data_IF_846824953580
#
_entry.id   IF_846824953580
#
_cell.length_a   1.000
_cell.length_b   1.000
_cell.length_c   1.000
_cell.angle_alpha   90.00
_cell.angle_beta   90.00
_cell.angle_gamma   90.00
#
_symmetry.space_group_name_H-M   'P 1'
#
loop_
_entity.id
_entity.type
_entity.pdbx_description
1 polymer ?
#
# COMPACT_ATOMS: atom_id res chain seq x y z
N UNK A 1 8.72 -16.80 1.25
CA UNK A 1 7.39 -15.96 0.66
C UNK A 1 6.51 -16.63 1.99
N UNK A 2 6.01 -15.88 2.94
CA UNK A 2 4.95 -16.22 4.07
C UNK A 2 4.05 -15.53 3.60
N UNK A 3 2.44 -16.03 3.56
CA UNK A 3 1.37 -15.38 3.10
C UNK A 3 0.11 -16.71 3.24
N UNK A 4 -0.80 -16.08 3.57
CA UNK A 4 -2.30 -17.12 3.71
C UNK A 4 -2.90 -17.43 1.94
N UNK A 5 -2.51 -18.86 2.14
CA UNK A 5 -2.58 -19.53 0.50
C UNK A 5 -3.37 -19.53 -0.13
N UNK A 6 -4.80 -19.67 0.50
CA UNK A 6 -6.03 -18.97 -0.46
C UNK A 6 -6.26 -17.45 -0.56
N UNK A 7 -5.46 -16.70 -0.24
CA UNK A 7 -5.23 -15.12 -0.97
C UNK A 7 -4.86 -15.56 -2.41
N UNK A 8 -3.68 -16.49 -2.77
CA UNK A 8 -2.81 -16.30 -3.78
C UNK A 8 -3.90 -17.37 -5.18
N UNK A 9 -3.79 -16.87 -6.28
CA UNK A 9 -4.33 -17.74 -7.50
C UNK A 9 -3.11 -18.71 -8.08
N UNK A 10 -3.64 -20.04 -8.60
CA UNK A 10 -2.96 -20.85 -9.29
C UNK A 10 -1.38 -20.09 -9.95
N UNK A 11 -1.78 -19.16 -10.99
CA UNK A 11 -0.65 -18.73 -11.78
C UNK A 11 0.03 -17.67 -10.98
N UNK A 12 -0.57 -16.99 -9.77
CA UNK A 12 0.47 -16.37 -9.06
C UNK A 12 1.81 -17.63 -8.24
N UNK A 13 0.91 -18.56 -7.98
CA UNK A 13 2.39 -20.07 -7.15
C UNK A 13 2.72 -20.49 -8.38
N UNK A 14 2.50 -20.60 -9.26
CA UNK A 14 3.17 -20.87 -11.10
C UNK A 14 4.37 -20.22 -11.21
N UNK A 15 4.05 -18.57 -11.08
CA UNK A 15 4.78 -17.34 -11.06
C UNK A 15 5.96 -17.52 -9.67
N UNK A 16 6.00 -17.95 -8.81
CA UNK A 16 6.27 -18.04 -7.87
C UNK A 16 7.43 -18.83 -7.75
N UNK A 17 7.09 -19.84 -8.02
CA UNK A 17 8.10 -21.13 -8.20
C UNK A 17 9.09 -21.26 -9.37
N UNK A 18 8.70 -20.69 -10.69
CA UNK A 18 9.18 -20.19 -11.61
C UNK A 18 10.42 -18.99 -11.51
N UNK A 19 10.24 -18.17 -10.19
CA UNK A 19 11.03 -16.93 -9.99
C UNK A 19 11.70 -18.01 -8.41
N UNK A 20 11.50 -19.44 -8.77
CA UNK A 20 12.40 -20.06 -7.61
C UNK A 20 12.07 -19.52 -5.51
N UNK A 21 10.41 -19.12 -6.10
CA UNK A 21 10.08 -18.16 -5.02
C UNK A 21 9.38 -19.72 -4.05
N UNK A 22 9.83 -19.78 -2.72
CA UNK A 22 9.23 -20.54 -1.91
C UNK A 22 8.05 -20.24 -0.84
N UNK A 23 7.05 -20.51 -1.26
CA UNK A 23 5.83 -19.87 -0.35
C UNK A 23 5.72 -21.14 0.81
N UNK A 24 5.36 -20.18 2.02
CA UNK A 24 4.85 -21.02 2.97
C UNK A 24 3.55 -20.03 3.65
N UNK A 25 2.67 -21.06 4.62
CA UNK A 25 1.74 -20.61 5.29
C UNK A 25 1.76 -19.33 6.53
N UNK A 26 1.23 -18.19 6.46
CA UNK A 26 1.44 -16.93 7.18
C UNK A 26 1.95 -17.05 8.62
N UNK A 27 1.60 -18.50 9.14
CA UNK A 27 1.98 -18.72 10.36
C UNK A 27 3.34 -19.44 10.86
N UNK A 28 3.81 -19.95 9.81
CA UNK A 28 5.62 -20.28 9.65
C UNK A 28 6.35 -19.21 9.79
N UNK A 29 6.33 -17.85 9.41
CA UNK A 29 6.80 -17.25 9.85
C UNK A 29 8.04 -17.05 11.01
N UNK A 30 6.88 -17.32 12.59
CA UNK A 30 8.01 -17.39 13.28
C UNK A 30 9.00 -18.87 13.91
N UNK A 31 8.29 -19.75 12.95
CA UNK A 31 9.16 -21.34 13.19
C UNK A 31 10.39 -20.77 12.58
N UNK A 32 10.26 -20.01 10.91
CA UNK A 32 11.28 -19.92 10.16
C UNK A 32 12.22 -18.45 11.13
N UNK A 33 11.62 -17.76 11.97
CA UNK A 33 12.82 -16.94 12.09
C UNK A 33 13.49 -17.70 13.64
N UNK A 34 13.27 -18.97 14.24
CA UNK A 34 13.15 -19.74 14.73
C UNK A 34 14.47 -20.72 14.33
N UNK A 35 14.61 -20.91 12.87
CA UNK A 35 15.71 -21.62 12.49
C UNK A 35 17.08 -20.86 11.81
N UNK A 36 16.65 -19.06 12.31
CA UNK A 36 18.41 -18.65 12.23
C UNK A 36 19.09 -19.15 12.98
N UNK A 37 20.58 -19.12 12.07
CA UNK A 37 21.66 -20.21 12.89
C UNK A 37 22.16 -19.13 13.91
N UNK A 38 22.61 -19.38 14.95
CA UNK A 38 23.12 -19.07 16.14
C UNK A 38 24.34 -18.00 15.80
N UNK A 39 24.66 -16.96 16.47
CA UNK A 39 25.56 -16.05 16.45
C UNK A 39 25.57 -15.39 14.85
N UNK A 40 24.37 -15.61 13.89
CA UNK A 40 24.24 -14.69 12.68
C UNK A 40 23.66 -13.34 13.10
N UNK A 41 24.03 -12.51 11.98
CA UNK A 41 23.32 -10.81 12.38
C UNK A 41 22.37 -11.07 11.40
N UNK A 42 21.08 -10.19 11.60
CA UNK A 42 19.63 -10.03 11.42
C UNK A 42 19.43 -8.26 11.44
N UNK A 43 18.99 -7.85 9.91
CA UNK A 43 19.09 -6.92 9.97
C UNK A 43 17.29 -6.79 10.07
N UNK A 44 16.93 -5.91 10.96
CA UNK A 44 15.59 -5.50 11.28
C UNK A 44 15.45 -4.09 11.71
N UNK A 45 14.06 -3.40 11.73
CA UNK A 45 13.50 -2.11 11.83
C UNK A 45 12.38 -2.81 13.22
N UNK A 46 13.02 -2.75 14.81
CA UNK A 46 12.56 -2.82 15.29
C UNK A 46 11.00 -2.13 15.77
N UNK A 47 11.12 -1.43 15.45
CA UNK A 47 9.84 -0.31 15.50
C UNK A 47 8.67 -0.81 14.32
N UNK A 48 8.93 -1.59 13.37
CA UNK A 48 8.22 -1.87 12.62
C UNK A 48 7.53 -3.59 12.61
N UNK A 49 8.90 -4.79 13.14
CA UNK A 49 8.54 -5.57 13.41
C UNK A 49 7.53 -5.99 14.76
N UNK A 50 7.05 -7.06 14.53
CA UNK A 50 5.90 -7.48 15.86
C UNK A 50 7.43 -8.08 17.08
N UNK A 51 6.59 -7.96 18.11
CA UNK A 51 7.59 -8.64 19.19
C UNK A 51 7.93 -10.20 19.06
N UNK A 52 6.77 -10.97 18.58
CA UNK A 52 7.10 -12.49 18.43
C UNK A 52 7.98 -12.74 17.50
N UNK A 53 8.38 -12.01 16.68
CA UNK A 53 9.39 -12.25 15.38
C UNK A 53 10.76 -12.15 15.89
N UNK A 54 11.08 -11.05 16.92
CA UNK A 54 12.18 -10.97 17.78
C UNK A 54 12.22 -11.91 18.50
N UNK A 55 11.10 -11.81 19.32
CA UNK A 55 11.49 -13.36 19.92
C UNK A 55 11.45 -14.45 20.10
N UNK A 56 11.37 -15.10 18.27
CA UNK A 56 11.92 -16.38 17.85
C UNK A 56 13.27 -16.72 17.30
N UNK A 57 13.83 -15.48 17.51
CA UNK A 57 15.29 -15.45 17.20
C UNK A 57 16.03 -15.91 18.51
N UNK A 58 17.10 -17.00 18.40
CA UNK A 58 18.37 -17.02 19.50
C UNK A 58 18.74 -16.17 20.11
N UNK A 59 18.77 -15.61 21.45
CA UNK A 59 19.63 -14.99 22.04
C UNK A 59 21.23 -14.52 21.40
N UNK A 60 22.03 -15.76 20.89
CA UNK A 60 23.15 -15.48 20.05
C UNK A 60 23.02 -14.81 18.77
N UNK A 61 21.61 -14.77 18.51
CA UNK A 61 21.74 -13.32 17.35
C UNK A 61 21.90 -12.25 17.38
N UNK A 62 22.98 -11.85 17.46
CA UNK A 62 22.50 -10.07 17.00
C UNK A 62 22.18 -9.36 15.83
N UNK A 63 21.18 -8.64 16.71
CA UNK A 63 20.05 -7.73 15.80
C UNK A 63 20.54 -6.42 15.37
N UNK A 64 20.23 -5.93 14.14
CA UNK A 64 21.04 -4.69 13.62
C UNK A 64 19.53 -3.73 13.57
N UNK A 65 19.10 -2.81 14.62
CA UNK A 65 18.08 -2.38 14.22
C UNK A 65 17.94 -1.33 13.52
N UNK A 66 17.64 -1.51 12.32
CA UNK A 66 17.57 -0.55 11.19
C UNK A 66 16.43 -0.53 10.57
N UNK A 67 16.25 0.97 9.60
CA UNK A 67 15.19 1.01 8.19
C UNK A 67 15.54 -0.47 7.49
N UNK A 68 14.64 -1.66 7.06
CA UNK A 68 14.53 -2.23 5.66
C UNK A 68 14.78 -1.77 4.47
N UNK A 69 16.08 -1.61 3.83
CA UNK A 69 16.77 -1.06 2.42
C UNK A 69 15.64 -1.53 1.58
N UNK A 70 14.99 -2.76 1.94
CA UNK A 70 13.99 -3.49 0.87
C UNK A 70 12.63 -1.98 0.32
N UNK A 71 12.58 -1.12 1.59
CA UNK A 71 11.52 -0.04 1.44
C UNK A 71 12.12 1.17 0.56
N UNK A 72 13.32 1.50 0.74
CA UNK A 72 13.75 2.69 -0.60
C UNK A 72 14.22 1.78 -1.85
N UNK A 73 14.94 0.61 -2.05
CA UNK A 73 14.58 -0.08 -3.28
C UNK A 73 13.23 0.29 -4.04
N UNK A 74 12.46 0.04 -2.94
CA UNK A 74 10.68 -0.35 -4.08
C UNK A 74 10.50 1.12 -4.12
N UNK A 75 10.70 2.02 -3.38
CA UNK A 75 10.69 3.55 -3.59
C UNK A 75 11.11 4.35 -4.76
N UNK A 76 12.45 3.85 -5.34
CA UNK A 76 13.05 4.16 -6.50
C UNK A 76 12.36 3.54 -7.79
N UNK A 77 11.52 4.21 -8.75
CA UNK A 77 11.03 3.99 -9.80
C UNK A 77 11.66 3.54 -11.18
N UNK A 78 11.47 2.45 -11.64
CA UNK A 78 11.73 2.58 -13.07
C UNK A 78 11.31 3.07 -14.03
N UNK A 79 12.12 3.08 -15.17
CA UNK A 79 10.91 3.89 -15.99
C UNK A 79 9.66 3.77 -16.60
N UNK A 80 9.22 2.47 -16.74
CA UNK A 80 7.84 1.72 -16.60
C UNK A 80 6.96 2.45 -15.86
N UNK A 81 7.56 2.46 -14.49
CA UNK A 81 6.85 2.95 -13.32
C UNK A 81 6.35 4.38 -13.13
N UNK A 82 7.63 5.19 -13.58
CA UNK A 82 7.50 6.41 -14.22
C UNK A 82 6.55 7.13 -15.24
N UNK A 83 7.11 6.63 -16.13
CA UNK A 83 5.55 6.59 -17.28
C UNK A 83 3.74 6.27 -16.68
N UNK A 84 4.17 5.32 -16.21
CA UNK A 84 2.70 5.25 -15.38
C UNK A 84 2.12 5.82 -14.76
N UNK A 85 3.07 6.06 -13.66
CA UNK A 85 2.78 7.52 -12.82
C UNK A 85 2.46 8.80 -12.94
N UNK A 86 3.17 9.29 -14.10
CA UNK A 86 2.88 10.49 -14.71
C UNK A 86 1.36 10.30 -15.48
N UNK A 87 1.47 9.11 -16.08
CA UNK A 87 0.10 9.04 -16.80
C UNK A 87 -1.23 9.45 -15.68
N UNK A 88 -1.50 8.23 -14.57
CA UNK A 88 -2.13 8.62 -13.72
C UNK A 88 -2.62 9.98 -13.09
N UNK A 89 -1.30 10.62 -12.62
CA UNK A 89 -1.44 11.83 -12.31
C UNK A 89 -2.16 12.61 -12.93
N UNK A 90 -1.97 12.50 -14.73
CA UNK A 90 -2.64 13.49 -15.58
C UNK A 90 -4.08 13.29 -15.45
N UNK A 91 -4.26 12.08 -15.39
CA UNK A 91 -5.72 11.42 -15.51
C UNK A 91 -6.51 11.97 -14.28
N UNK A 92 -5.71 11.82 -13.08
CA UNK A 92 -6.17 11.88 -12.01
C UNK A 92 -6.43 14.00 -11.71
N UNK A 93 -5.47 14.33 -12.23
CA UNK A 93 -5.34 15.97 -12.49
C UNK A 93 -6.74 16.59 -13.35
N UNK A 94 -6.97 15.67 -14.29
CA UNK A 94 -8.66 16.12 -15.07
C UNK A 94 -9.39 15.61 -14.31
N UNK A 95 -9.65 14.87 -13.82
CA UNK A 95 -11.14 14.83 -12.87
C UNK A 95 -11.02 15.17 -11.58
N UNK A 96 -9.72 15.99 -10.71
CA UNK A 96 -10.10 16.59 -10.14
C UNK A 96 -10.26 17.98 -10.05
N UNK A 97 -10.06 18.27 -11.39
CA UNK A 97 -10.18 19.82 -11.80
C UNK A 97 -12.06 19.72 -12.34
N UNK A 98 -12.24 18.86 -13.54
CA UNK A 98 -13.29 18.82 -13.55
C UNK A 98 -14.39 18.83 -12.13
N UNK A 99 -14.03 17.89 -10.86
CA UNK A 99 -14.77 18.30 -9.99
C UNK A 99 -14.49 19.65 -9.30
N UNK A 100 -13.34 20.47 -8.97
CA UNK A 100 -13.47 21.42 -8.77
C UNK A 100 -14.22 22.56 -9.32
N UNK A 101 -14.14 22.72 -10.87
CA UNK A 101 -15.19 23.74 -11.70
C UNK A 101 -16.91 22.98 -11.18
N UNK A 102 -17.41 21.65 -11.17
CA UNK A 102 -18.24 21.49 -10.63
C UNK A 102 -18.69 22.03 -9.01
N UNK A 103 -17.93 21.67 -8.53
CA UNK A 103 -17.98 21.98 -6.93
C UNK A 103 -18.19 24.03 -6.61
N UNK A 104 -17.26 24.44 -7.27
CA UNK A 104 -16.91 26.10 -7.25
C UNK A 104 -18.44 26.73 -8.17
N UNK A 105 -18.89 25.91 -9.43
CA UNK A 105 -20.38 26.57 -9.38
C UNK A 105 -21.80 26.06 -8.65
N UNK A 106 -21.48 24.67 -7.89
CA UNK A 106 -22.64 24.32 -7.24
C UNK A 106 -22.91 24.50 -6.01
N UNK A 107 -21.89 24.85 -5.27
CA UNK A 107 -21.47 25.14 -3.79
C UNK A 107 -22.30 25.88 -3.29
N UNK A 108 -23.34 26.09 -2.25
CA UNK A 108 -24.76 27.15 -1.64
C UNK A 108 -25.54 26.92 -2.97
N UNK A 109 -26.03 26.36 -3.93
CA UNK A 109 -27.21 26.18 -4.69
C UNK A 109 -27.61 24.88 -5.05
N UNK A 110 -26.97 23.50 -4.75
CA UNK A 110 -27.80 22.68 -4.67
C UNK A 110 -27.55 21.88 -3.48
N UNK A 111 -28.52 21.11 -2.72
CA UNK A 111 -27.86 20.56 -2.02
C UNK A 111 -27.03 19.11 -1.89
N UNK A 112 -25.51 19.63 -0.77
CA UNK A 112 -24.77 18.51 -0.87
C UNK A 112 -24.38 18.19 0.73
N UNK A 113 -23.65 17.21 0.69
CA UNK A 113 -22.82 17.05 2.06
C UNK A 113 -21.27 16.29 1.80
N UNK A 114 -21.01 16.05 2.43
CA UNK A 114 -19.08 15.79 2.13
C UNK A 114 -19.17 14.36 1.76
N UNK A 115 -20.34 13.30 1.76
CA UNK A 115 -20.08 11.75 1.37
C UNK A 115 -20.33 12.27 -0.47
N UNK A 116 -21.46 12.92 -0.33
CA UNK A 116 -22.35 13.24 -1.85
C UNK A 116 -21.25 13.74 -2.70
N UNK A 117 -20.25 14.75 -2.05
CA UNK A 117 -19.19 15.76 -3.36
C UNK A 117 -18.12 14.56 -3.03
N UNK A 118 -17.62 13.27 -2.00
CA UNK A 118 -16.83 12.66 -2.29
C UNK A 118 -17.12 11.83 -3.44
N UNK A 119 -18.52 11.15 -2.80
CA UNK A 119 -18.84 10.49 -4.34
C UNK A 119 -18.74 10.61 -5.76
N UNK A 120 -19.09 12.46 -6.25
CA UNK A 120 -18.92 12.81 -7.03
C UNK A 120 -17.75 12.69 -7.57
N UNK A 121 -16.56 13.43 -6.67
CA UNK A 121 -14.83 12.99 -7.31
C UNK A 121 -14.81 11.46 -7.69
N UNK A 122 -15.46 10.60 -6.98
CA UNK A 122 -15.17 9.24 -7.36
C UNK A 122 -15.56 8.57 -8.62
N UNK A 123 -16.94 9.28 -9.03
CA UNK A 123 -17.56 9.11 -10.34
C UNK A 123 -16.78 9.37 -11.18
N UNK A 124 -15.85 10.51 -11.22
CA UNK A 124 -14.82 11.60 -12.24
C UNK A 124 -13.84 10.46 -12.50
N UNK A 125 -13.07 10.20 -11.39
CA UNK A 125 -12.15 9.37 -11.51
C UNK A 125 -12.39 7.71 -11.73
N UNK A 126 -13.81 7.13 -11.92
CA UNK A 126 -14.08 5.79 -12.59
C UNK A 126 -14.03 6.20 -14.00
N UNK A 127 -14.02 7.13 -14.26
CA UNK A 127 -14.40 7.27 -15.55
C UNK A 127 -13.09 7.69 -16.50
N UNK A 128 -11.96 7.63 -15.71
CA UNK A 128 -10.42 7.57 -16.45
C UNK A 128 -10.15 6.25 -16.74
N UNK A 129 -9.00 6.11 -17.54
CA UNK A 129 -8.69 4.59 -18.36
C UNK A 129 -7.56 4.04 -17.16
N UNK A 130 -8.16 2.97 -16.68
CA UNK A 130 -7.08 2.29 -15.84
C UNK A 130 -7.31 2.52 -14.47
N UNK A 131 -8.64 2.99 -14.26
CA UNK A 131 -9.11 3.11 -12.57
C UNK A 131 -9.31 1.81 -12.15
N UNK A 132 -8.91 1.40 -10.93
CA UNK A 132 -9.56 0.01 -10.43
C UNK A 132 -9.91 0.30 -9.20
N UNK A 133 -9.44 1.19 -8.60
CA UNK A 133 -10.06 1.78 -7.25
C UNK A 133 -9.27 2.65 -6.21
N UNK A 134 -9.92 3.26 -5.41
CA UNK A 134 -9.39 4.65 -4.75
C UNK A 134 -8.21 4.29 -3.65
N UNK A 135 -7.41 4.74 -3.66
CA UNK A 135 -5.99 4.60 -2.65
C UNK A 135 -6.13 4.90 -1.15
N UNK A 136 -7.65 5.28 -0.66
CA UNK A 136 -7.63 5.55 0.51
C UNK A 136 -9.40 6.20 0.20
N UNK A 137 -10.06 6.70 1.17
CA UNK A 137 -11.59 7.33 1.49
C UNK A 137 -10.80 8.72 1.26
N UNK A 138 -11.77 9.69 0.19
CA UNK A 138 -11.60 10.92 0.59
C UNK A 138 -11.86 11.68 1.65
N UNK A 139 -11.04 12.27 2.15
CA UNK A 139 -11.03 12.92 3.00
C UNK A 139 -11.94 14.64 3.04
N UNK A 140 -13.19 15.09 3.21
CA UNK A 140 -14.00 16.23 3.37
C UNK A 140 -14.48 16.62 4.25
N UNK A 141 -14.51 17.77 4.63
CA UNK A 141 -14.73 18.49 5.75
C UNK A 141 -15.07 20.07 5.24
N UNK A 142 -16.45 20.36 5.89
CA UNK A 142 -16.85 21.67 6.03
C UNK A 142 -16.95 22.42 7.06
N UNK A 143 -17.14 23.52 6.74
CA UNK A 143 -16.99 24.58 8.14
C UNK A 143 -17.05 23.89 9.60
N UNK A 144 -17.49 23.31 10.35
CA UNK A 144 -17.07 23.46 11.58
C UNK A 144 -16.05 21.21 11.64
N UNK A 145 -16.88 20.53 10.51
CA UNK A 145 -15.99 19.76 10.36
C UNK A 145 -14.27 19.62 9.45
N UNK A 146 -14.18 21.02 8.85
CA UNK A 146 -12.96 21.27 8.54
C UNK A 146 -11.82 22.09 9.40
N UNK A 147 -12.18 22.21 10.86
CA UNK A 147 -11.33 22.71 11.74
C UNK A 147 -10.44 21.40 12.47
N UNK A 148 -9.39 21.66 12.33
CA UNK A 148 -8.28 20.78 12.60
C UNK A 148 -7.57 21.73 13.28
#
# INVERSE_FOLDING_TARGET
MVVEENALSDAVKEMAAECGITIRPYEDVYAYAATIPENSTVLLDKRKVNYRITNALSETVHIVSKANPSQLMKAIKNEIELENTRKAHLLDGIAVTKFMYWLKKNVGKIPMDEVSVSDYLQSLREQMEGYRDISFDTIAGYNANAAM
#
